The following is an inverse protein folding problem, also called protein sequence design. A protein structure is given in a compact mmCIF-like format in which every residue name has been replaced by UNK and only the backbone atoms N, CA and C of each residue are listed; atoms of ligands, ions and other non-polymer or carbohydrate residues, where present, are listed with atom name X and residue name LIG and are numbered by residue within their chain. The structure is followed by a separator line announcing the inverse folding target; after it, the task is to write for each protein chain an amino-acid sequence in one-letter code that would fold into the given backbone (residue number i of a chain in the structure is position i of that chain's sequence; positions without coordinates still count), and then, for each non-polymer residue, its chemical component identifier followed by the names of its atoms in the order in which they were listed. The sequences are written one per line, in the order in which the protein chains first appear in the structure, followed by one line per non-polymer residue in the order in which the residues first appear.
data_IF_227154164962
#
_entry.id   IF_227154164962
#
_cell.length_a   1.000
_cell.length_b   1.000
_cell.length_c   1.000
_cell.angle_alpha   90.00
_cell.angle_beta   90.00
_cell.angle_gamma   90.00
#
_symmetry.space_group_name_H-M   'P 1'
#
loop_
_entity.id
_entity.type
_entity.pdbx_description
1 polymer ?
#
# COMPACT_ATOMS: atom_id res chain seq x y z
N UNK A 1 26.79 0.92 12.31
CA UNK A 1 25.83 1.06 13.17
C UNK A 1 24.64 0.56 12.92
N UNK A 2 23.93 -0.62 13.57
CA UNK A 2 23.12 -1.24 13.79
C UNK A 2 21.11 -0.19 12.92
N UNK A 3 21.48 1.22 13.67
CA UNK A 3 20.23 1.56 13.92
C UNK A 3 20.59 2.58 11.75
N UNK A 4 21.56 2.80 11.65
CA UNK A 4 21.78 3.59 10.48
C UNK A 4 20.72 3.51 9.10
N UNK A 5 20.11 2.55 8.82
CA UNK A 5 18.74 2.62 7.83
C UNK A 5 17.11 3.25 8.45
N UNK A 6 17.14 3.16 9.27
CA UNK A 6 16.28 3.45 10.19
C UNK A 6 16.11 4.68 10.82
N UNK A 7 17.63 5.23 11.15
CA UNK A 7 17.62 6.88 11.81
C UNK A 7 17.34 7.70 10.32
N UNK A 8 18.27 6.83 9.14
CA UNK A 8 18.31 7.86 8.08
C UNK A 8 16.67 8.00 7.12
N UNK A 9 15.92 6.86 7.84
CA UNK A 9 14.80 6.95 6.85
C UNK A 9 13.71 8.02 8.07
N UNK A 10 14.10 7.85 9.14
CA UNK A 10 13.08 8.72 10.20
C UNK A 10 13.51 10.23 9.79
N UNK A 11 15.26 10.42 9.49
CA UNK A 11 15.55 11.79 8.98
C UNK A 11 14.74 12.29 7.93
N UNK A 12 14.66 11.03 6.73
CA UNK A 12 13.65 11.69 5.58
C UNK A 12 12.46 11.90 6.00
N UNK A 13 11.88 11.38 7.08
CA UNK A 13 10.76 11.36 7.21
C UNK A 13 10.27 13.45 8.35
N UNK A 14 11.30 13.50 9.49
CA UNK A 14 11.56 14.72 9.81
C UNK A 14 11.85 15.63 8.66
N UNK A 15 12.43 16.02 8.19
CA UNK A 15 12.58 16.76 6.81
C UNK A 15 12.04 16.74 6.04
N UNK A 16 10.45 16.05 6.34
CA UNK A 16 9.83 16.09 4.81
C UNK A 16 9.84 16.09 3.41
N UNK A 17 10.91 14.83 3.26
CA UNK A 17 11.40 14.46 2.44
C UNK A 17 10.52 13.10 1.94
N UNK A 18 9.96 12.36 2.83
CA UNK A 18 8.69 11.32 2.87
C UNK A 18 8.00 12.22 4.09
N UNK A 19 6.62 12.11 3.06
CA UNK A 19 5.79 12.83 3.84
C UNK A 19 4.78 11.37 4.41
N UNK A 20 5.02 11.17 5.98
CA UNK A 20 4.37 10.82 6.92
C UNK A 20 3.57 11.43 7.93
N UNK A 21 2.30 11.66 7.38
CA UNK A 21 1.69 12.16 9.02
C UNK A 21 1.12 11.09 9.85
N UNK A 22 1.66 11.61 11.14
CA UNK A 22 1.09 10.81 12.56
C UNK A 22 0.03 11.26 13.35
N UNK A 23 -0.54 12.10 12.85
CA UNK A 23 -1.59 13.22 13.83
C UNK A 23 -2.48 13.71 12.74
N UNK A 24 -3.39 14.44 13.22
CA UNK A 24 -4.46 14.52 12.67
C UNK A 24 -5.31 13.48 11.87
N UNK A 25 -6.21 13.94 10.84
CA UNK A 25 -7.14 12.98 9.91
C UNK A 25 -6.85 13.57 8.67
N UNK A 26 -7.08 12.62 7.55
CA UNK A 26 -7.14 12.21 6.39
C UNK A 26 -8.15 11.49 5.62
N UNK A 27 -9.22 11.88 5.20
CA UNK A 27 -9.61 10.90 4.69
C UNK A 27 -9.23 10.21 2.71
N UNK A 28 -9.28 8.60 3.24
CA UNK A 28 -8.66 8.06 1.46
C UNK A 28 -6.95 7.76 1.99
N UNK A 29 -6.96 8.12 3.46
CA UNK A 29 -5.13 8.43 3.39
C UNK A 29 -4.81 6.97 4.55
N UNK A 30 -3.87 6.40 4.76
CA UNK A 30 -3.76 5.35 5.74
C UNK A 30 -1.94 5.33 5.45
N UNK A 31 -0.89 5.04 6.53
CA UNK A 31 0.21 4.60 6.96
C UNK A 31 0.26 3.15 6.96
N UNK A 32 0.73 2.33 5.76
CA UNK A 32 0.70 1.47 5.86
C UNK A 32 2.09 1.00 6.70
N UNK A 33 2.72 -0.40 6.33
CA UNK A 33 3.53 -0.09 7.11
C UNK A 33 4.42 -1.57 7.00
N UNK A 34 6.20 -1.92 6.41
CA UNK A 34 6.15 -2.69 5.33
C UNK A 34 7.51 -3.44 6.27
N UNK A 35 7.97 -4.87 6.69
CA UNK A 35 9.13 -5.03 6.96
C UNK A 35 10.21 -5.59 5.78
N UNK A 36 11.19 -4.33 5.86
CA UNK A 36 12.02 -4.88 5.25
C UNK A 36 13.48 -5.35 5.83
N UNK A 37 14.16 -6.36 5.12
CA UNK A 37 15.57 -6.97 5.13
C UNK A 37 16.59 -6.87 4.37
N UNK A 38 17.93 -6.39 4.68
CA UNK A 38 18.30 -5.98 4.00
C UNK A 38 19.65 -7.13 3.89
N UNK A 39 20.23 -7.99 2.74
CA UNK A 39 21.42 -8.59 2.69
C UNK A 39 22.71 -8.33 3.26
N UNK A 40 22.96 -8.80 4.54
CA UNK A 40 24.02 -8.41 5.38
C UNK A 40 24.04 -7.24 6.35
N UNK A 41 22.56 -7.07 6.55
CA UNK A 41 22.15 -6.23 7.69
C UNK A 41 21.82 -7.21 9.03
N UNK A 42 22.30 -6.95 10.08
CA UNK A 42 21.68 -8.38 11.29
C UNK A 42 20.19 -8.25 11.69
N UNK A 43 19.11 -7.29 10.76
CA UNK A 43 17.99 -7.27 11.64
C UNK A 43 17.26 -6.67 10.45
N UNK A 44 15.53 -6.57 10.28
CA UNK A 44 14.58 -6.09 9.87
C UNK A 44 14.45 -5.07 10.46
N UNK A 45 13.82 -3.90 9.71
CA UNK A 45 13.16 -2.62 10.11
C UNK A 45 12.07 -2.65 9.47
N UNK A 46 10.87 -2.03 9.97
CA UNK A 46 9.26 -1.11 9.98
C UNK A 46 9.56 0.47 8.69
N UNK A 47 9.39 -0.47 7.92
CA UNK A 47 9.17 0.96 6.57
C UNK A 47 7.47 1.61 6.20
N UNK A 48 7.32 2.87 7.23
CA UNK A 48 6.01 3.13 6.74
C UNK A 48 5.79 3.85 5.39
N UNK A 49 4.54 3.57 4.32
CA UNK A 49 4.47 4.01 3.23
C UNK A 49 3.23 4.75 3.42
N UNK A 50 3.11 6.16 2.70
CA UNK A 50 1.57 6.11 2.82
C UNK A 50 1.16 6.46 2.09
N UNK A 51 -0.44 5.17 1.95
CA UNK A 51 -1.62 4.48 0.89
C UNK A 51 -3.00 5.73 0.69
N UNK A 52 -2.62 6.22 -0.30
CA UNK A 52 -3.94 7.13 -0.80
C UNK A 52 -5.30 6.07 -1.44
N UNK A 53 -6.54 6.34 -1.37
CA UNK A 53 -7.17 5.23 -1.88
C UNK A 53 -8.25 6.37 -2.13
N UNK A 54 -8.91 6.32 -3.70
CA UNK A 54 -9.81 7.04 -4.54
C UNK A 54 -10.65 6.56 -5.14
N UNK A 55 -12.01 6.60 -5.04
CA UNK A 55 -13.32 6.04 -5.15
C UNK A 55 -14.13 6.52 -6.21
N UNK A 56 -13.98 6.35 -7.54
CA UNK A 56 -14.60 6.41 -8.38
C UNK A 56 -16.16 6.25 -9.20
N UNK A 57 -16.69 6.68 -9.51
CA UNK A 57 -18.00 6.27 -9.95
C UNK A 57 -18.14 5.61 -11.46
N UNK A 58 -18.19 4.43 -11.59
CA UNK A 58 -17.70 4.00 -13.08
C UNK A 58 -17.05 2.53 -13.17
N UNK A 59 -16.83 1.81 -14.30
CA UNK A 59 -15.90 0.52 -14.40
C UNK A 59 -14.79 0.72 -14.42
N UNK A 60 -14.28 0.07 -13.83
CA UNK A 60 -12.56 0.06 -14.05
C UNK A 60 -12.40 -1.47 -14.70
N UNK A 61 -11.83 -1.09 -16.26
CA UNK A 61 -11.02 -2.44 -17.07
C UNK A 61 -9.92 -2.94 -16.20
N UNK A 62 -9.94 -4.23 -15.63
CA UNK A 62 -8.92 -4.82 -14.94
C UNK A 62 -8.06 -5.46 -16.50
N UNK A 63 -7.55 -4.20 -17.28
CA UNK A 63 -6.71 -5.00 -18.57
C UNK A 63 -5.17 -5.13 -17.80
N UNK A 64 -5.05 -6.42 -17.37
CA UNK A 64 -3.55 -6.63 -17.30
C UNK A 64 -3.56 -8.40 -17.76
N UNK A 65 -3.47 -8.45 -18.99
CA UNK A 65 -3.24 -10.06 -19.91
C UNK A 65 -1.59 -9.34 -20.03
N UNK A 66 -0.90 -10.07 -19.15
CA UNK A 66 0.67 -10.11 -19.58
C UNK A 66 0.62 -11.27 -19.84
N UNK A 67 1.38 -12.05 -21.12
CA UNK A 67 1.82 -13.27 -21.24
C UNK A 67 3.27 -14.21 -20.23
N UNK A 68 3.10 -13.22 -19.29
CA UNK A 68 4.34 -13.31 -18.27
C UNK A 68 3.72 -14.49 -17.35
N UNK A 69 4.62 -15.66 -16.25
CA UNK A 69 4.23 -15.44 -14.88
C UNK A 69 4.36 -14.42 -13.89
N UNK A 70 3.15 -14.01 -13.19
CA UNK A 70 3.41 -13.13 -12.36
C UNK A 70 4.34 -13.51 -11.41
N UNK A 71 4.75 -12.20 -10.58
CA UNK A 71 5.47 -12.70 -9.44
C UNK A 71 4.70 -13.24 -8.38
N UNK A 72 4.86 -13.68 -6.96
CA UNK A 72 4.41 -13.83 -5.99
C UNK A 72 3.79 -12.77 -5.28
N UNK A 73 4.66 -11.79 -4.80
CA UNK A 73 4.27 -9.90 -4.47
C UNK A 73 2.83 -9.76 -5.54
N UNK A 74 2.48 -10.20 -6.43
CA UNK A 74 1.81 -9.64 -7.66
C UNK A 74 0.70 -10.45 -7.03
N UNK A 75 0.78 -11.54 -7.07
CA UNK A 75 -0.21 -12.69 -6.90
C UNK A 75 -0.85 -12.30 -5.41
N UNK A 76 -0.21 -12.67 -4.35
CA UNK A 76 -1.10 -11.98 -2.84
C UNK A 76 -1.46 -10.12 -3.11
N UNK A 77 -0.81 -9.47 -3.81
CA UNK A 77 -1.72 -7.91 -3.85
C UNK A 77 -3.19 -8.62 -4.67
N UNK A 78 -3.06 -8.69 -5.79
CA UNK A 78 -3.93 -9.12 -6.17
C UNK A 78 -5.57 -9.93 -5.73
N UNK A 79 -5.02 -10.85 -4.63
CA UNK A 79 -5.63 -11.39 -3.91
C UNK A 79 -6.22 -10.50 -2.82
N UNK A 80 -5.83 -9.98 -2.29
CA UNK A 80 -5.88 -9.24 -0.87
C UNK A 80 -6.93 -7.51 -1.71
N UNK A 81 -6.56 -7.24 -3.13
CA UNK A 81 -7.70 -6.60 -3.53
C UNK A 81 -8.94 -7.65 -3.66
N UNK A 82 -9.21 -8.74 -4.11
CA UNK A 82 -10.39 -9.58 -4.28
C UNK A 82 -11.01 -9.75 -2.89
N UNK A 83 -10.57 -9.74 -2.24
CA UNK A 83 -10.39 -9.87 -0.93
C UNK A 83 -11.40 -8.92 0.06
N UNK A 84 -10.68 -7.58 -0.23
CA UNK A 84 -11.06 -6.30 0.03
C UNK A 84 -12.14 -5.98 -0.82
N UNK A 85 -12.98 -6.20 -2.02
CA UNK A 85 -13.17 -6.30 -2.77
C UNK A 85 -14.90 -7.11 -2.53
N UNK A 86 -14.86 -8.10 -2.12
CA UNK A 86 -15.67 -9.13 -1.74
C UNK A 86 -16.37 -8.49 -0.61
N UNK A 87 -15.69 -8.21 0.51
CA UNK A 87 -15.98 -7.82 1.67
C UNK A 87 -16.78 -6.21 1.42
N UNK A 88 -16.39 -5.05 0.60
CA UNK A 88 -16.73 -4.46 0.24
C UNK A 88 -18.59 -4.21 -0.21
N UNK A 89 -18.60 -5.54 -1.38
CA UNK A 89 -19.42 -5.55 -1.66
C UNK A 89 -20.91 -6.23 -0.62
N UNK A 90 -20.42 -6.72 0.08
CA UNK A 90 -21.36 -7.60 0.97
C UNK A 90 -21.92 -6.67 2.07
N UNK A 91 -20.70 -6.07 2.51
CA UNK A 91 -21.32 -4.75 3.40
C UNK A 91 -22.16 -3.82 3.20
N UNK A 92 -22.12 -3.37 2.02
CA UNK A 92 -22.57 -1.79 1.54
C UNK A 92 -23.61 -2.36 0.32
N UNK A 93 -23.98 -3.86 0.52
CA UNK A 93 -24.51 -4.47 -0.55
C UNK A 93 -25.18 -3.82 -2.28
N UNK A 94 -23.43 -4.15 -2.67
CA UNK A 94 -23.43 -3.15 -3.74
C UNK A 94 -23.86 -4.10 -5.06
N UNK A 95 -24.58 -4.25 -6.18
CA UNK A 95 -24.61 -4.61 -7.11
C UNK A 95 -23.72 -4.81 -8.11
N UNK A 96 -22.74 -3.99 -8.00
CA UNK A 96 -21.86 -3.59 -8.72
C UNK A 96 -20.31 -3.44 -7.78
N UNK A 97 -19.52 -3.99 -9.10
CA UNK A 97 -18.51 -3.56 -8.16
C UNK A 97 -17.85 -2.29 -8.47
N UNK A 98 -17.09 -1.58 -7.10
CA UNK A 98 -17.01 -0.74 -6.96
C UNK A 98 -15.52 -0.63 -7.58
N UNK A 99 -14.80 0.35 -8.17
CA UNK A 99 -13.87 0.39 -8.58
C UNK A 99 -12.59 1.47 -7.51
N UNK A 100 -12.02 0.65 -6.46
CA UNK A 100 -11.06 1.25 -5.97
C UNK A 100 -9.45 0.79 -6.59
N UNK A 101 -9.20 1.94 -6.63
CA UNK A 101 -7.30 2.22 -6.96
C UNK A 101 -6.81 2.68 -5.80
N UNK A 102 -5.85 1.64 -5.13
CA UNK A 102 -4.78 2.55 -3.91
C UNK A 102 -3.26 2.97 -4.89
N UNK A 103 -2.97 3.96 -4.58
CA UNK A 103 -1.48 3.55 -5.30
C UNK A 103 -0.85 4.62 -3.86
N UNK A 104 0.53 3.54 -4.13
CA UNK A 104 1.49 4.19 -2.93
C UNK A 104 2.11 5.12 -3.33
N UNK A 105 1.37 6.27 -2.65
CA UNK A 105 2.99 7.68 -3.29
C UNK A 105 3.78 7.38 -2.85
N UNK A 106 4.84 7.64 -3.79
CA UNK A 106 6.31 7.24 -3.22
C UNK A 106 7.20 8.68 -3.58
#
# INVERSE_FOLDING_TARGET
MEGYLAERMQDEILQEQILIETEGERIGQINALSVIEFPGHPRAFGEPSRISCVVHIGRTVNSRTSSEKPSLAVIIHAKGMMIMQAFLMSELQLEQQIPFSALADL
#
